data_IF_682652420464
#
_entry.id   IF_682652420464
#
_cell.length_a   1.000
_cell.length_b   1.000
_cell.length_c   1.000
_cell.angle_alpha   90.00
_cell.angle_beta   90.00
_cell.angle_gamma   90.00
#
_symmetry.space_group_name_H-M   'P 1'
#
loop_
_entity.id
_entity.type
_entity.pdbx_description
1 polymer ?
#
# COMPACT_ATOMS: atom_id res chain seq x y z
N UNK A 1 -8.44 -12.36 -24.91
CA UNK A 1 -8.22 -12.15 -23.91
C UNK A 1 -8.24 -10.58 -23.58
N UNK A 2 -9.04 -10.63 -22.26
CA UNK A 2 -8.83 -9.12 -21.18
C UNK A 2 -7.67 -8.77 -21.18
N UNK A 3 -7.11 -7.73 -21.48
CA UNK A 3 -5.76 -7.05 -21.23
C UNK A 3 -5.89 -7.00 -19.83
N UNK A 4 -4.95 -7.53 -18.94
CA UNK A 4 -4.90 -7.44 -17.60
C UNK A 4 -4.14 -6.34 -17.50
N UNK A 5 -5.01 -4.95 -17.18
CA UNK A 5 -4.21 -3.83 -16.89
C UNK A 5 -3.50 -3.86 -15.53
N UNK A 6 -2.07 -4.19 -15.41
CA UNK A 6 -1.44 -4.01 -14.45
C UNK A 6 -1.24 -2.44 -14.04
N UNK A 7 -1.27 -1.91 -12.47
CA UNK A 7 -0.80 -0.43 -12.66
C UNK A 7 -0.13 -1.05 -11.37
N UNK A 8 1.54 -0.30 -11.69
CA UNK A 8 2.92 -0.01 -11.07
C UNK A 8 3.19 1.10 -10.50
N UNK A 9 2.76 1.84 -9.31
CA UNK A 9 3.20 3.36 -9.52
C UNK A 9 4.32 2.97 -8.14
N UNK A 10 5.47 4.18 -8.65
CA UNK A 10 6.58 4.47 -7.35
C UNK A 10 6.67 5.75 -6.76
N UNK A 11 6.99 6.04 -5.87
CA UNK A 11 7.26 7.81 -5.07
C UNK A 11 8.27 7.32 -4.61
N UNK A 12 8.79 8.51 -4.07
CA UNK A 12 9.74 8.60 -2.58
C UNK A 12 9.60 10.13 -2.39
N UNK A 13 9.97 9.94 -0.83
CA UNK A 13 9.20 10.94 -0.02
C UNK A 13 10.74 11.62 0.53
N UNK A 14 10.93 12.97 0.49
CA UNK A 14 12.25 12.97 0.89
C UNK A 14 11.97 14.49 2.08
N UNK A 15 12.55 14.33 3.14
CA UNK A 15 13.12 15.03 4.34
C UNK A 15 14.21 15.32 4.86
N UNK A 16 14.35 14.98 6.37
CA UNK A 16 15.60 14.20 6.66
C UNK A 16 16.15 12.84 7.05
N UNK A 17 14.55 11.99 6.36
CA UNK A 17 14.68 10.52 6.04
C UNK A 17 14.33 10.58 4.54
N UNK A 18 14.22 9.13 3.90
CA UNK A 18 13.80 8.83 2.71
C UNK A 18 13.22 7.66 2.74
N UNK A 19 11.49 7.72 2.37
CA UNK A 19 10.63 6.63 2.66
C UNK A 19 10.60 6.50 0.70
N UNK A 20 10.41 5.15 0.57
CA UNK A 20 9.61 4.48 -0.64
C UNK A 20 8.63 4.18 -0.77
N UNK A 21 7.55 4.14 -1.57
CA UNK A 21 6.26 3.80 -1.52
C UNK A 21 6.35 3.23 -3.09
N UNK A 22 6.10 1.65 -2.90
CA UNK A 22 5.30 0.84 -4.42
C UNK A 22 4.12 0.74 -4.78
N UNK A 23 2.91 0.58 -5.31
CA UNK A 23 1.69 0.63 -5.49
C UNK A 23 1.73 -0.62 -6.16
N UNK A 24 0.90 -1.91 -6.78
CA UNK A 24 0.72 -2.56 -7.46
C UNK A 24 -0.63 -3.14 -7.41
N UNK A 25 -1.35 -2.93 -8.56
CA UNK A 25 -2.77 -3.48 -8.65
C UNK A 25 -3.42 -3.88 -10.17
N UNK A 26 -4.48 -4.45 -10.09
CA UNK A 26 -4.70 -4.89 -11.35
C UNK A 26 -6.17 -3.76 -11.76
N UNK A 27 -6.36 -3.04 -10.56
CA UNK A 27 -7.75 -2.34 -10.42
C UNK A 27 -9.17 -3.21 -9.83
N UNK A 28 -10.20 -2.88 -10.18
CA UNK A 28 -11.40 -4.25 -9.95
C UNK A 28 -11.50 -5.09 -10.73
N UNK A 29 -11.90 -6.43 -10.50
CA UNK A 29 -11.78 -7.86 -11.13
C UNK A 29 -13.52 -8.04 -10.68
N UNK A 30 -14.49 -7.84 -10.21
CA UNK A 30 -15.88 -8.09 -9.52
C UNK A 30 -15.32 -8.88 -8.59
N UNK A 31 -16.11 -9.33 -7.11
CA UNK A 31 -16.19 -10.54 -6.37
C UNK A 31 -15.00 -10.23 -5.40
N UNK A 32 -14.95 -11.64 -4.80
CA UNK A 32 -14.03 -12.30 -3.80
C UNK A 32 -12.38 -12.22 -4.28
N UNK A 33 -11.96 -12.86 -3.35
CA UNK A 33 -10.25 -13.43 -3.70
C UNK A 33 -10.07 -13.92 -5.24
N UNK A 34 -11.36 -15.21 -5.29
CA UNK A 34 -11.03 -16.09 -6.22
C UNK A 34 -11.70 -15.39 -8.03
N UNK A 35 -11.79 -13.94 -8.05
CA UNK A 35 -11.80 -13.59 -9.10
C UNK A 35 -10.61 -12.61 -9.71
N UNK A 36 -9.35 -12.83 -9.10
CA UNK A 36 -8.29 -12.41 -9.46
C UNK A 36 -7.86 -10.82 -9.31
N UNK A 37 -8.71 -10.32 -8.50
CA UNK A 37 -8.34 -9.17 -8.17
C UNK A 37 -7.07 -8.52 -6.80
N UNK A 38 -6.49 -7.89 -6.66
CA UNK A 38 -5.75 -7.44 -6.18
C UNK A 38 -4.93 -5.90 -5.78
N UNK A 39 -4.65 -5.61 -4.74
CA UNK A 39 -3.60 -4.60 -4.37
C UNK A 39 -2.83 -4.96 -3.15
N UNK A 40 -1.48 -4.61 -4.01
CA UNK A 40 -0.34 -4.62 -3.23
C UNK A 40 0.54 -3.19 -2.56
N UNK A 41 0.92 -3.14 -1.44
CA UNK A 41 1.40 -1.96 -0.90
C UNK A 41 2.79 -2.10 -0.35
N UNK A 42 4.05 -1.60 -0.93
CA UNK A 42 5.41 -1.94 -0.32
C UNK A 42 5.76 -0.44 -0.09
N UNK A 43 6.44 -0.60 1.40
CA UNK A 43 7.28 0.41 2.10
C UNK A 43 8.87 0.28 2.24
N UNK A 44 9.99 1.02 2.41
CA UNK A 44 11.31 0.99 2.16
C UNK A 44 11.67 1.91 2.96
N UNK A 45 12.59 1.82 4.03
CA UNK A 45 13.20 2.90 4.21
C UNK A 45 14.69 2.85 3.35
N UNK A 46 15.00 4.11 2.59
CA UNK A 46 15.90 4.19 1.60
C UNK A 46 16.82 4.80 2.24
N UNK A 47 16.91 5.69 3.51
CA UNK A 47 17.59 6.31 4.13
C UNK A 47 17.00 6.62 5.33
N UNK A 48 17.87 6.55 6.67
CA UNK A 48 17.81 6.91 8.25
C UNK A 48 16.52 7.20 8.16
N UNK A 49 15.38 6.36 7.97
CA UNK A 49 13.69 6.30 8.02
C UNK A 49 13.94 4.98 9.24
N UNK A 50 13.29 5.67 10.70
CA UNK A 50 13.30 4.50 11.79
C UNK A 50 11.68 4.07 11.76
N UNK A 51 11.84 2.87 11.36
CA UNK A 51 10.70 2.07 11.25
C UNK A 51 10.28 0.53 11.69
N UNK A 52 9.21 0.23 12.50
CA UNK A 52 8.94 -0.80 13.57
C UNK A 52 7.76 -1.60 12.23
N UNK A 53 7.76 -3.10 11.94
CA UNK A 53 6.75 -4.25 11.93
C UNK A 53 6.86 -5.35 12.91
N UNK A 54 5.51 -5.28 13.62
CA UNK A 54 5.24 -5.96 14.74
C UNK A 54 6.53 -5.72 15.91
N UNK A 55 6.69 -4.33 16.82
CA UNK A 55 7.51 -4.47 17.38
C UNK A 55 9.10 -4.60 17.06
N UNK A 56 9.74 -4.66 15.73
CA UNK A 56 10.94 -4.69 14.99
C UNK A 56 11.61 -4.29 14.15
N UNK A 57 12.18 -3.36 14.23
CA UNK A 57 12.66 -2.48 13.32
C UNK A 57 13.28 -3.44 11.97
N UNK A 58 12.35 -2.68 10.88
CA UNK A 58 12.55 -3.24 9.43
C UNK A 58 12.92 -2.18 8.52
N UNK A 59 14.06 -2.54 7.64
CA UNK A 59 14.34 -1.79 6.59
C UNK A 59 13.37 -1.70 5.65
N UNK A 60 12.16 -2.71 5.31
CA UNK A 60 10.77 -2.64 4.31
C UNK A 60 10.22 -3.56 4.39
N UNK A 61 8.44 -3.54 4.18
CA UNK A 61 7.63 -4.49 4.54
C UNK A 61 6.96 -4.37 3.45
N UNK A 62 5.66 -5.29 3.09
CA UNK A 62 5.14 -5.51 2.10
C UNK A 62 3.62 -6.43 2.49
N UNK A 63 2.64 -5.69 1.77
CA UNK A 63 0.99 -6.61 2.54
C UNK A 63 0.06 -6.46 1.06
N UNK A 64 -0.21 -7.37 0.63
CA UNK A 64 -1.02 -8.05 -0.38
C UNK A 64 -2.38 -8.11 0.02
N UNK A 65 -3.37 -7.86 -0.58
CA UNK A 65 -4.47 -7.88 -0.73
C UNK A 65 -5.29 -8.49 -1.97
N UNK A 66 -6.04 -9.78 -1.38
CA UNK A 66 -6.40 -10.15 -2.98
C UNK A 66 -8.40 -10.02 -2.53
N UNK A 67 -8.77 -9.57 -3.97
CA UNK A 67 -10.35 -9.10 -3.98
C UNK A 67 -10.49 -8.09 -4.02
N UNK A 68 -11.99 -7.42 -4.56
CA UNK A 68 -12.32 -6.31 -4.82
C UNK A 68 -12.80 -5.49 -3.09
N UNK A 69 -13.50 -6.65 -2.01
CA UNK A 69 -13.58 -5.91 -1.32
C UNK A 69 -12.47 -5.77 -0.09
N UNK A 70 -11.85 -6.65 -0.52
CA UNK A 70 -10.47 -6.11 0.72
C UNK A 70 -9.51 -5.25 0.29
N UNK A 71 -9.70 -4.50 -1.06
CA UNK A 71 -9.18 -3.41 -1.63
C UNK A 71 -10.22 -2.74 -0.91
N UNK A 72 -11.01 -2.43 -1.34
CA UNK A 72 -11.88 -1.17 -0.67
C UNK A 72 -12.46 -1.11 0.69
N UNK A 73 -12.30 -2.58 1.53
CA UNK A 73 -11.98 -1.85 3.23
C UNK A 73 -10.31 -1.29 3.57
N UNK A 74 -8.93 -2.23 2.45
CA UNK A 74 -8.13 -1.46 2.74
C UNK A 74 -7.81 -0.01 2.34
N UNK A 75 -8.66 0.41 1.38
CA UNK A 75 -8.53 2.09 0.85
C UNK A 75 -9.29 3.20 1.98
N UNK A 76 -10.49 2.52 2.43
CA UNK A 76 -10.85 3.08 3.52
C UNK A 76 -10.40 3.31 4.96
N UNK A 77 -9.74 2.11 5.51
CA UNK A 77 -8.78 2.59 7.07
C UNK A 77 -7.50 3.35 6.28
N UNK A 78 -7.12 3.40 4.73
CA UNK A 78 -6.46 4.49 4.55
C UNK A 78 -6.55 5.99 4.88
N UNK A 79 -7.72 6.09 4.28
CA UNK A 79 -8.38 7.76 4.36
C UNK A 79 -8.59 7.69 6.14
N UNK A 80 -9.14 6.69 6.65
CA UNK A 80 -9.52 6.90 7.96
C UNK A 80 -7.94 7.71 8.54
N UNK A 81 -7.18 6.83 8.58
CA UNK A 81 -5.76 7.12 9.03
C UNK A 81 -4.91 8.45 8.61
N UNK A 82 -5.29 9.07 6.89
CA UNK A 82 -5.18 10.08 6.37
C UNK A 82 -5.21 11.22 7.19
N UNK A 83 -7.08 10.85 7.53
CA UNK A 83 -7.78 12.15 7.87
C UNK A 83 -7.35 11.87 9.21
N UNK A 84 -6.86 11.28 10.32
CA UNK A 84 -7.01 11.43 11.64
C UNK A 84 -5.45 12.16 11.87
N UNK A 85 -4.72 11.89 10.82
CA UNK A 85 -3.34 12.33 10.71
C UNK A 85 -3.28 13.81 10.26
N UNK A 86 -4.45 14.46 8.94
CA UNK A 86 -4.26 15.87 8.99
C UNK A 86 -4.99 16.41 10.18
N UNK A 87 -6.18 15.92 11.03
CA UNK A 87 -6.63 16.71 12.09
C UNK A 87 -5.83 17.36 13.49
N UNK A 88 -5.09 16.28 13.47
CA UNK A 88 -4.42 16.46 14.79
C UNK A 88 -2.88 16.29 14.30
N UNK A 89 -2.18 16.97 13.40
CA UNK A 89 -0.86 17.34 12.83
C UNK A 89 -0.42 18.15 13.97
#
# INVERSE_FOLDING_TARGET
MRNNIYRDTYAEFVSANIISVRLIHNGLQGGDSGHGGFVEVQFKDIASTFMELNDKEVSAFKIRFQGDTERSTFLEALKFIVKELEENY
#
